data_IF_123447785535
#
_entry.id   IF_123447785535
#
_cell.length_a   1.000
_cell.length_b   1.000
_cell.length_c   1.000
_cell.angle_alpha   90.00
_cell.angle_beta   90.00
_cell.angle_gamma   90.00
#
_symmetry.space_group_name_H-M   'P 1'
#
loop_
_entity.id
_entity.type
_entity.pdbx_description
1 polymer ?
#
# COMPACT_ATOMS: atom_id res chain seq x y z
N UNK A 1 25.42 85.95 -18.56
CA UNK A 1 25.89 84.60 -19.48
C UNK A 1 25.04 83.17 -18.46
N UNK A 2 25.39 83.58 -17.18
CA UNK A 2 24.92 82.61 -16.15
C UNK A 2 23.74 81.95 -15.82
N UNK A 3 22.67 83.12 -16.13
CA UNK A 3 20.75 82.60 -15.52
C UNK A 3 20.54 82.18 -16.77
N UNK A 4 21.10 82.49 -18.11
CA UNK A 4 20.19 82.27 -19.77
C UNK A 4 20.96 80.20 -19.81
N UNK A 5 21.95 80.55 -19.21
CA UNK A 5 22.85 78.73 -19.31
C UNK A 5 22.43 77.89 -18.50
N UNK A 6 21.33 78.23 -16.92
CA UNK A 6 20.75 77.96 -16.15
C UNK A 6 19.02 77.45 -17.03
N UNK A 7 18.08 78.55 -17.60
CA UNK A 7 17.42 78.24 -18.06
C UNK A 7 17.51 77.36 -19.39
N UNK A 8 18.05 77.33 -19.91
CA UNK A 8 18.34 76.42 -21.28
C UNK A 8 18.94 75.30 -20.61
N UNK A 9 19.15 75.11 -19.75
CA UNK A 9 19.61 73.51 -18.99
C UNK A 9 18.15 72.95 -18.55
N UNK A 10 17.37 74.27 -18.10
CA UNK A 10 16.53 73.41 -17.08
C UNK A 10 15.31 73.45 -18.52
N UNK A 11 15.17 73.94 -19.86
CA UNK A 11 14.16 73.23 -20.86
C UNK A 11 14.84 72.14 -21.04
N UNK A 12 15.84 71.97 -21.26
CA UNK A 12 16.61 70.84 -21.90
C UNK A 12 16.23 69.50 -21.07
N UNK A 13 16.20 69.89 -19.92
CA UNK A 13 16.06 69.09 -18.54
C UNK A 13 14.26 68.69 -18.79
N UNK A 14 13.40 69.29 -19.33
CA UNK A 14 12.08 69.36 -19.08
C UNK A 14 11.62 68.55 -20.76
N UNK A 15 12.40 68.90 -21.47
CA UNK A 15 12.58 68.54 -23.06
C UNK A 15 12.93 67.11 -22.89
N UNK A 16 13.68 66.33 -22.11
CA UNK A 16 13.99 65.26 -22.16
C UNK A 16 13.28 64.86 -21.27
N UNK A 17 11.99 65.17 -20.09
CA UNK A 17 11.75 64.64 -19.53
C UNK A 17 10.07 64.23 -19.76
N UNK A 18 9.82 65.06 -20.82
CA UNK A 18 8.69 65.34 -21.76
C UNK A 18 8.55 64.06 -22.57
N UNK A 19 10.19 63.95 -23.39
CA UNK A 19 10.29 63.32 -24.57
C UNK A 19 10.29 61.84 -23.71
N UNK A 20 10.68 61.28 -22.46
CA UNK A 20 10.68 60.26 -22.12
C UNK A 20 9.37 59.99 -21.57
N UNK A 21 8.51 60.83 -20.83
CA UNK A 21 6.90 60.25 -20.47
C UNK A 21 6.18 60.15 -21.81
N UNK A 22 6.57 60.91 -22.90
CA UNK A 22 5.71 60.40 -24.11
C UNK A 22 6.33 59.04 -24.68
N UNK A 23 7.55 58.89 -24.79
CA UNK A 23 8.07 57.47 -25.20
C UNK A 23 7.50 56.37 -24.07
N UNK A 24 7.29 56.58 -22.84
CA UNK A 24 7.01 55.21 -22.08
C UNK A 24 5.08 55.54 -22.63
N UNK A 25 4.50 56.51 -22.72
CA UNK A 25 3.44 56.26 -23.20
C UNK A 25 2.91 55.81 -24.84
N UNK A 26 3.61 56.17 -25.52
CA UNK A 26 3.38 55.55 -26.49
C UNK A 26 3.73 54.16 -26.54
N UNK A 27 4.44 53.37 -26.03
CA UNK A 27 4.80 52.02 -25.45
C UNK A 27 3.56 51.30 -25.38
N UNK A 28 2.80 51.79 -24.50
CA UNK A 28 1.63 51.11 -23.35
C UNK A 28 0.32 51.59 -24.07
N UNK A 29 0.36 52.37 -24.84
CA UNK A 29 -0.74 53.02 -25.49
C UNK A 29 -1.80 51.69 -26.42
N UNK A 30 -0.84 51.19 -27.16
CA UNK A 30 -1.34 49.87 -27.65
C UNK A 30 -1.93 49.27 -26.87
N UNK A 31 -1.61 49.00 -25.96
CA UNK A 31 -2.00 47.38 -25.01
C UNK A 31 -2.94 48.51 -24.05
N UNK A 32 -3.41 49.46 -23.81
CA UNK A 32 -4.28 50.00 -23.24
C UNK A 32 -5.39 50.10 -23.66
N UNK A 33 -5.47 50.72 -25.09
CA UNK A 33 -6.00 51.09 -26.37
C UNK A 33 -6.60 49.87 -26.48
N UNK A 34 -6.41 48.39 -26.60
CA UNK A 34 -7.10 47.10 -26.52
C UNK A 34 -7.58 46.45 -25.73
N UNK A 35 -7.07 46.92 -23.79
CA UNK A 35 -7.57 46.88 -22.69
C UNK A 35 -9.03 47.32 -22.85
N UNK A 36 -9.07 48.79 -22.91
CA UNK A 36 -10.10 49.43 -22.78
C UNK A 36 -10.62 49.15 -24.36
N UNK A 37 -11.07 48.91 -25.51
CA UNK A 37 -11.63 48.22 -26.21
C UNK A 37 -12.28 46.84 -26.02
N UNK A 38 -11.58 46.11 -25.79
CA UNK A 38 -12.46 44.93 -24.59
C UNK A 38 -12.93 45.19 -23.81
N UNK A 39 -13.21 46.17 -22.60
CA UNK A 39 -14.29 46.28 -21.91
C UNK A 39 -13.40 46.18 -20.63
N UNK A 40 -12.13 45.89 -20.43
CA UNK A 40 -11.51 45.75 -19.30
C UNK A 40 -11.06 46.83 -19.16
N UNK A 41 -11.35 47.43 -17.31
CA UNK A 41 -11.52 49.09 -16.98
C UNK A 41 -10.08 48.82 -16.08
N UNK A 42 -8.91 48.59 -17.06
CA UNK A 42 -7.43 48.96 -16.98
C UNK A 42 -6.87 50.34 -17.44
N UNK A 43 -6.26 51.28 -16.05
CA UNK A 43 -6.04 52.73 -16.40
C UNK A 43 -4.66 52.60 -17.23
N UNK A 44 -4.21 53.71 -17.81
CA UNK A 44 -2.69 53.99 -17.88
C UNK A 44 -1.53 53.84 -17.32
N UNK A 45 -2.30 54.86 -15.96
CA UNK A 45 -1.64 54.59 -14.36
C UNK A 45 -1.14 52.95 -13.74
N UNK A 46 -1.96 52.10 -14.32
CA UNK A 46 -2.30 50.84 -13.89
C UNK A 46 -0.96 50.06 -14.59
N UNK A 47 -1.23 50.27 -16.18
CA UNK A 47 0.14 49.70 -16.82
C UNK A 47 1.56 50.06 -16.38
N UNK A 48 1.89 51.03 -15.96
CA UNK A 48 2.74 51.80 -15.43
C UNK A 48 3.05 51.17 -14.48
N UNK A 49 2.17 51.50 -12.94
CA UNK A 49 2.51 50.33 -11.97
C UNK A 49 3.15 49.37 -11.80
N UNK A 50 2.52 48.69 -13.21
CA UNK A 50 2.61 46.83 -13.04
C UNK A 50 4.15 46.84 -13.58
N UNK A 51 4.43 47.97 -14.78
CA UNK A 51 5.82 47.35 -14.87
C UNK A 51 7.21 47.81 -14.04
N UNK A 52 6.51 48.97 -12.95
CA UNK A 52 7.34 49.13 -11.56
C UNK A 52 7.45 48.00 -10.88
N UNK A 53 6.26 47.24 -10.85
CA UNK A 53 6.58 46.05 -9.62
C UNK A 53 7.07 44.83 -10.72
N UNK A 54 7.53 44.63 -11.76
CA UNK A 54 7.73 43.65 -12.71
C UNK A 54 7.11 42.75 -12.83
N UNK A 55 5.76 42.95 -12.93
CA UNK A 55 4.97 42.69 -13.65
C UNK A 55 4.45 42.43 -15.41
N UNK A 56 5.05 41.59 -15.99
CA UNK A 56 4.45 42.19 -17.52
C UNK A 56 3.19 42.67 -17.78
N UNK A 57 2.83 43.71 -18.01
CA UNK A 57 1.76 44.23 -18.01
C UNK A 57 0.43 43.43 -19.17
N UNK A 58 1.54 42.88 -20.46
CA UNK A 58 0.98 42.68 -21.34
C UNK A 58 0.15 40.79 -21.34
N UNK A 59 0.48 40.26 -19.97
CA UNK A 59 0.46 38.71 -19.91
C UNK A 59 -1.01 39.46 -18.77
N UNK A 60 -0.83 40.09 -18.17
CA UNK A 60 -1.98 40.33 -17.13
C UNK A 60 -3.50 41.01 -18.15
N UNK A 61 -3.10 42.10 -19.07
CA UNK A 61 -4.00 42.24 -19.61
C UNK A 61 -4.61 41.07 -20.30
N UNK A 62 -3.82 40.22 -21.22
CA UNK A 62 -4.22 39.34 -21.83
C UNK A 62 -5.30 38.24 -20.93
N UNK A 63 -4.63 38.17 -19.71
CA UNK A 63 -5.48 37.21 -18.82
C UNK A 63 -6.89 38.17 -18.60
N UNK A 64 -7.03 39.17 -18.21
CA UNK A 64 -7.97 39.68 -17.82
C UNK A 64 -9.04 39.92 -18.96
N UNK A 65 -8.67 40.52 -20.24
CA UNK A 65 -9.58 40.10 -21.46
C UNK A 65 -9.93 38.76 -21.36
N UNK A 66 -9.51 37.69 -21.29
CA UNK A 66 -9.39 36.21 -21.42
C UNK A 66 -10.83 36.77 -20.34
N UNK A 67 -10.83 36.62 -19.08
CA UNK A 67 -11.61 36.66 -17.90
C UNK A 67 -13.41 36.89 -18.26
N UNK A 68 -12.89 38.35 -18.75
CA UNK A 68 -14.09 39.14 -19.33
C UNK A 68 -14.91 38.55 -20.57
N UNK A 69 -14.35 38.27 -21.10
CA UNK A 69 -14.91 37.46 -22.15
C UNK A 69 -15.44 35.96 -22.03
N UNK A 70 -15.06 35.60 -21.27
CA UNK A 70 -15.84 34.28 -20.24
C UNK A 70 -16.68 35.11 -19.42
N UNK A 71 -16.74 36.03 -18.86
CA UNK A 71 -17.94 36.51 -17.89
C UNK A 71 -17.27 36.23 -16.55
N UNK A 72 -16.09 36.05 -16.57
CA UNK A 72 -15.65 36.16 -15.30
C UNK A 72 -15.17 37.13 -14.82
N UNK A 73 -16.05 37.60 -14.27
CA UNK A 73 -16.26 39.43 -14.30
C UNK A 73 -15.34 39.70 -12.61
N UNK A 74 -15.71 39.10 -11.84
CA UNK A 74 -15.45 38.82 -10.14
C UNK A 74 -14.10 38.92 -10.31
N UNK A 75 -13.18 38.46 -10.71
CA UNK A 75 -11.67 38.92 -10.79
C UNK A 75 -11.12 39.90 -10.81
N UNK A 76 -10.54 40.30 -9.78
CA UNK A 76 -9.26 41.89 -9.63
C UNK A 76 -8.19 41.53 -10.43
N UNK A 77 -7.83 43.02 -10.65
CA UNK A 77 -6.33 42.81 -11.54
C UNK A 77 -5.52 43.18 -10.48
N UNK A 78 -5.78 43.36 -9.63
CA UNK A 78 -4.73 43.02 -8.45
C UNK A 78 -4.63 41.62 -8.30
N UNK A 79 -5.69 40.84 -8.16
CA UNK A 79 -5.80 39.49 -7.63
C UNK A 79 -4.54 38.60 -9.28
N UNK A 80 -4.89 39.24 -10.02
CA UNK A 80 -4.34 38.43 -11.19
C UNK A 80 -2.00 38.72 -10.86
N UNK A 81 -1.96 40.42 -10.84
CA UNK A 81 -1.03 40.56 -10.33
C UNK A 81 0.12 40.03 -9.06
N UNK A 82 -1.11 39.84 -8.11
CA UNK A 82 -0.48 39.29 -6.89
C UNK A 82 -0.33 37.64 -7.12
N UNK A 83 -0.68 36.85 -7.95
CA UNK A 83 -0.34 35.50 -8.42
C UNK A 83 0.87 35.64 -9.66
N UNK A 84 0.92 36.39 -9.93
CA UNK A 84 2.38 36.43 -10.81
C UNK A 84 3.23 36.90 -10.28
N UNK A 85 2.92 37.71 -9.16
CA UNK A 85 4.19 37.83 -7.89
C UNK A 85 4.67 37.26 -6.97
N UNK A 86 3.69 36.09 -7.04
CA UNK A 86 3.68 34.64 -6.07
C UNK A 86 4.15 33.42 -6.80
N UNK A 87 4.48 33.78 -8.23
CA UNK A 87 5.38 33.14 -8.88
C UNK A 87 4.48 31.83 -9.76
N UNK A 88 3.14 32.54 -9.81
CA UNK A 88 2.47 31.10 -10.46
C UNK A 88 2.03 31.60 -12.10
N UNK A 89 1.56 30.92 -12.71
CA UNK A 89 1.29 30.44 -14.15
C UNK A 89 -0.41 31.00 -14.31
N UNK A 90 -0.41 32.42 -14.37
CA UNK A 90 -1.57 33.39 -14.53
C UNK A 90 -2.69 32.78 -15.68
N UNK A 91 -1.43 32.37 -16.89
CA UNK A 91 -2.56 32.14 -18.02
C UNK A 91 -3.57 30.67 -17.83
N UNK A 92 -2.53 29.73 -17.59
CA UNK A 92 -2.70 28.53 -17.25
C UNK A 92 -3.95 28.52 -16.29
N UNK A 93 -4.27 29.50 -14.84
CA UNK A 93 -4.96 29.13 -14.15
C UNK A 93 -6.46 30.30 -15.09
N UNK A 94 -6.24 31.30 -15.69
CA UNK A 94 -7.29 31.51 -16.41
C UNK A 94 -8.04 30.45 -17.26
N UNK A 95 -7.11 30.08 -18.16
CA UNK A 95 -7.83 29.19 -18.98
C UNK A 95 -8.22 27.87 -17.85
N UNK A 96 -7.70 27.27 -17.26
CA UNK A 96 -8.25 26.18 -16.39
C UNK A 96 -10.13 27.06 -15.53
N UNK A 97 -9.83 28.40 -15.37
CA UNK A 97 -11.22 29.01 -14.91
C UNK A 97 -12.41 28.93 -15.92
N UNK A 98 -11.90 29.52 -17.24
CA UNK A 98 -12.68 29.73 -18.30
C UNK A 98 -13.28 28.01 -18.76
N UNK A 99 -12.28 27.24 -18.66
CA UNK A 99 -12.80 25.80 -18.88
C UNK A 99 -13.86 25.53 -17.90
N UNK A 100 -13.76 25.21 -16.57
CA UNK A 100 -14.64 25.01 -15.49
C UNK A 100 -16.12 25.51 -15.52
N UNK A 101 -15.85 27.17 -15.97
CA UNK A 101 -17.08 27.95 -16.10
C UNK A 101 -17.67 27.28 -17.52
N UNK A 102 -17.21 27.09 -18.43
CA UNK A 102 -18.19 26.34 -19.90
C UNK A 102 -18.79 25.41 -19.50
N UNK A 103 -17.88 24.36 -18.33
CA UNK A 103 -18.17 23.01 -17.72
C UNK A 103 -19.43 22.91 -16.76
N UNK A 104 -19.85 24.39 -16.10
CA UNK A 104 -20.61 24.31 -15.20
C UNK A 104 -19.80 23.72 -13.93
N UNK A 105 -18.65 23.81 -13.95
CA UNK A 105 -17.58 23.50 -12.40
C UNK A 105 -17.80 24.78 -11.67
N UNK A 106 -18.02 24.42 -10.19
CA UNK A 106 -17.24 25.84 -9.27
C UNK A 106 -16.33 25.63 -9.24
N UNK A 107 -15.51 26.63 -9.91
CA UNK A 107 -14.01 26.52 -9.28
C UNK A 107 -13.72 27.67 -9.12
N UNK A 108 -13.15 28.30 -7.73
CA UNK A 108 -13.21 29.77 -7.45
C UNK A 108 -11.42 30.32 -7.78
N UNK A 109 -11.53 31.33 -8.04
CA UNK A 109 -10.28 31.80 -8.37
C UNK A 109 -9.02 31.61 -7.33
N UNK A 110 -9.69 31.83 -5.96
CA UNK A 110 -8.47 31.90 -4.57
C UNK A 110 -8.30 30.12 -4.58
N UNK A 111 -9.56 29.26 -4.94
CA UNK A 111 -8.68 27.62 -4.90
C UNK A 111 -8.30 27.38 -6.48
N UNK A 112 -7.94 27.65 -7.52
CA UNK A 112 -7.63 27.90 -8.81
C UNK A 112 -5.84 28.03 -8.74
N UNK A 113 -5.92 29.12 -7.73
CA UNK A 113 -4.29 30.06 -7.69
C UNK A 113 -3.68 29.15 -6.63
N UNK A 114 -4.15 28.78 -5.37
CA UNK A 114 -3.15 27.23 -4.66
C UNK A 114 -3.30 26.52 -4.88
N UNK A 115 -3.63 26.05 -5.93
CA UNK A 115 -3.57 24.76 -6.45
C UNK A 115 -2.50 25.14 -7.39
N UNK A 116 -2.23 25.99 -7.92
CA UNK A 116 -1.17 26.43 -8.78
C UNK A 116 -0.01 26.94 -8.57
N UNK A 117 -0.25 27.36 -7.34
CA UNK A 117 0.87 27.55 -6.32
C UNK A 117 1.77 26.58 -5.10
N UNK A 118 0.79 25.52 -5.39
CA UNK A 118 0.80 24.41 -4.54
C UNK A 118 1.82 23.13 -6.27
N UNK A 119 1.93 23.67 -7.05
CA UNK A 119 2.49 22.83 -8.05
C UNK A 119 2.08 22.19 -8.78
N UNK A 120 0.59 22.01 -9.09
CA UNK A 120 -0.21 21.19 -9.56
C UNK A 120 -0.88 22.43 -10.81
N UNK A 121 -0.87 21.05 -11.82
CA UNK A 121 -1.58 21.80 -12.80
C UNK A 121 -2.56 22.00 -12.87
N UNK A 122 -3.48 23.28 -12.98
CA UNK A 122 -4.57 23.40 -12.52
C UNK A 122 -5.63 23.07 -13.86
N UNK A 123 -5.28 23.68 -15.20
CA UNK A 123 -5.69 23.37 -16.52
C UNK A 123 -5.79 21.79 -16.57
N UNK A 124 -4.93 20.92 -16.53
CA UNK A 124 -5.21 19.26 -16.85
C UNK A 124 -5.71 18.58 -15.54
N UNK A 125 -5.96 19.60 -14.60
CA UNK A 125 -7.21 18.73 -13.32
C UNK A 125 -8.55 19.01 -13.72
N UNK A 126 -8.90 20.45 -13.85
CA UNK A 126 -10.07 20.93 -14.52
C UNK A 126 -10.33 19.82 -15.72
N UNK A 127 -9.55 19.70 -16.93
CA UNK A 127 -10.10 19.12 -17.80
C UNK A 127 -10.26 17.25 -17.88
N UNK A 128 -9.29 16.89 -17.03
CA UNK A 128 -9.55 15.43 -16.51
C UNK A 128 -10.82 15.84 -15.32
N UNK A 129 -11.56 16.30 -14.88
CA UNK A 129 -13.13 16.51 -13.99
C UNK A 129 -14.21 16.62 -15.44
N UNK A 130 -13.72 17.17 -16.37
CA UNK A 130 -14.56 17.82 -17.71
C UNK A 130 -14.80 16.41 -18.05
N UNK A 131 -13.71 15.31 -18.71
CA UNK A 131 -13.74 14.41 -19.29
C UNK A 131 -12.80 13.53 -18.53
N UNK A 132 -13.10 12.46 -17.89
CA UNK A 132 -12.93 11.59 -17.17
C UNK A 132 -11.96 10.57 -17.88
N UNK A 133 -10.51 10.64 -17.08
CA UNK A 133 -9.46 9.45 -17.67
C UNK A 133 -9.64 8.26 -17.21
N UNK A 134 -9.21 7.28 -18.17
CA UNK A 134 -9.23 6.05 -17.79
C UNK A 134 -7.64 5.66 -17.51
N UNK A 135 -7.74 4.86 -16.51
CA UNK A 135 -6.70 4.64 -15.73
C UNK A 135 -6.33 2.75 -15.91
N UNK A 136 -5.14 1.88 -16.29
CA UNK A 136 -5.73 0.78 -15.70
C UNK A 136 -5.08 0.07 -14.59
N UNK A 137 -5.68 -0.89 -13.90
CA UNK A 137 -5.21 -1.48 -12.44
C UNK A 137 -4.59 -3.04 -12.76
N UNK A 138 -3.81 -3.44 -12.79
CA UNK A 138 -2.61 -2.90 -12.32
C UNK A 138 -1.64 -1.87 -13.58
N UNK A 139 -1.15 -0.93 -13.43
CA UNK A 139 -0.71 0.11 -14.26
C UNK A 139 0.32 -0.81 -15.49
N UNK A 140 0.14 -0.37 -16.04
CA UNK A 140 0.67 -1.52 -17.39
C UNK A 140 2.53 -1.68 -17.43
N UNK A 141 2.74 -0.18 -17.31
CA UNK A 141 4.11 0.37 -17.28
C UNK A 141 5.09 -0.61 -16.42
N UNK A 142 4.09 -0.54 -14.98
CA UNK A 142 5.14 -1.31 -14.05
C UNK A 142 5.17 -2.80 -14.16
N UNK A 143 6.82 -2.96 -13.88
CA UNK A 143 7.69 -4.20 -14.63
C UNK A 143 6.97 -5.12 -13.39
N UNK A 144 6.40 -6.24 -13.34
CA UNK A 144 5.84 -7.70 -13.01
C UNK A 144 4.29 -8.19 -12.66
N UNK A 145 3.30 -6.52 -12.55
CA UNK A 145 1.93 -8.06 -12.59
C UNK A 145 1.20 -6.78 -13.93
N UNK A 146 0.76 -7.42 -15.21
CA UNK A 146 -0.04 -7.16 -15.61
C UNK A 146 -1.53 -6.86 -15.42
N UNK A 147 -1.37 -7.89 -14.17
CA UNK A 147 -3.21 -8.03 -13.71
C UNK A 147 -2.98 -8.35 -11.97
N UNK A 148 -3.87 -7.96 -11.40
CA UNK A 148 -4.22 -8.10 -10.34
C UNK A 148 -4.32 -10.39 -9.56
N UNK A 149 -3.54 -10.39 -8.80
CA UNK A 149 -4.54 -11.89 -8.52
C UNK A 149 -4.80 -11.82 -7.40
N UNK A 150 -5.82 -13.09 -7.28
CA UNK A 150 -6.49 -13.18 -6.10
C UNK A 150 -6.94 -14.29 -6.48
N UNK A 151 -7.31 -15.08 -4.73
CA UNK A 151 -7.43 -16.70 -4.86
C UNK A 151 -9.27 -16.40 -4.26
N UNK A 152 -9.86 -17.17 -5.07
CA UNK A 152 -11.33 -17.63 -4.23
C UNK A 152 -11.17 -18.26 -2.92
N UNK A 153 -12.66 -18.74 -2.19
CA UNK A 153 -12.29 -19.74 -1.20
C UNK A 153 -12.36 -21.29 -1.74
N UNK A 154 -12.08 -21.51 -2.73
CA UNK A 154 -12.47 -22.81 -3.33
C UNK A 154 -10.88 -23.11 -3.98
N UNK A 155 -10.21 -21.72 -3.56
CA UNK A 155 -8.22 -22.39 -3.78
C UNK A 155 -8.60 -22.15 -5.22
N UNK A 156 -9.20 -21.57 -5.74
CA UNK A 156 -8.80 -21.28 -7.62
C UNK A 156 -8.44 -19.74 -7.32
N UNK A 157 -7.02 -19.77 -8.08
CA UNK A 157 -6.44 -18.23 -8.53
C UNK A 157 -6.84 -17.57 -9.58
N UNK A 158 -7.35 -16.56 -9.74
CA UNK A 158 -7.71 -15.38 -10.84
C UNK A 158 -6.91 -14.60 -10.96
N UNK A 159 -6.89 -13.73 -12.34
CA UNK A 159 -5.82 -12.97 -12.38
C UNK A 159 -7.03 -11.75 -12.90
N UNK A 160 -7.36 -10.58 -12.55
CA UNK A 160 -7.93 -9.75 -13.29
C UNK A 160 -7.43 -8.40 -13.21
N UNK A 161 -7.71 -7.72 -14.60
CA UNK A 161 -7.29 -6.80 -15.13
C UNK A 161 -8.21 -5.49 -14.91
N UNK A 162 -8.19 -4.68 -14.60
CA UNK A 162 -9.32 -3.23 -13.82
C UNK A 162 -9.17 -2.05 -14.50
N UNK A 163 -10.45 -1.87 -15.14
CA UNK A 163 -10.40 -0.40 -16.00
C UNK A 163 -11.10 0.62 -15.20
N UNK A 164 -10.35 1.72 -14.48
CA UNK A 164 -11.07 2.78 -13.86
C UNK A 164 -10.68 3.98 -14.38
N UNK A 165 -12.61 4.82 -14.36
CA UNK A 165 -12.77 5.55 -14.86
C UNK A 165 -12.48 6.82 -13.65
N UNK A 166 -11.98 7.94 -13.86
CA UNK A 166 -12.02 8.84 -12.20
C UNK A 166 -11.74 10.09 -13.04
N UNK A 167 -12.50 11.23 -12.69
CA UNK A 167 -12.37 12.40 -12.47
C UNK A 167 -11.61 13.20 -11.38
N UNK A 168 -10.89 14.49 -11.84
CA UNK A 168 -10.11 14.79 -10.89
C UNK A 168 -11.48 15.48 -9.51
N UNK A 169 -11.36 15.70 -8.24
CA UNK A 169 -12.14 16.18 -7.27
C UNK A 169 -11.36 17.17 -6.85
N UNK A 170 -11.43 18.72 -7.31
CA UNK A 170 -10.99 19.74 -7.47
C UNK A 170 -10.52 20.61 -6.08
N UNK A 171 -11.27 20.34 -5.06
CA UNK A 171 -11.20 20.88 -3.82
C UNK A 171 -10.02 19.48 -3.00
N UNK A 172 -9.59 18.42 -3.29
CA UNK A 172 -8.96 17.63 -2.24
C UNK A 172 -7.64 17.61 -3.16
N UNK A 173 -6.92 17.97 -4.35
CA UNK A 173 -6.27 18.24 -5.19
C UNK A 173 -4.71 18.36 -4.70
N UNK A 174 -5.44 19.36 -3.46
CA UNK A 174 -4.15 19.90 -2.40
C UNK A 174 -4.25 18.84 -1.18
N UNK A 175 -3.06 17.70 -1.16
CA UNK A 175 -3.05 17.27 0.20
C UNK A 175 -3.40 15.67 -0.18
N UNK A 176 -4.06 15.70 -1.11
CA UNK A 176 -4.67 14.18 -1.54
C UNK A 176 -4.03 13.57 -2.05
N UNK A 177 -4.27 12.20 -1.79
CA UNK A 177 -3.11 11.06 -2.38
C UNK A 177 -3.77 11.03 -3.63
N UNK A 178 -2.35 10.35 -4.67
CA UNK A 178 -2.56 10.35 -6.31
C UNK A 178 -2.79 9.44 -7.17
N UNK A 179 -2.67 9.19 -7.95
CA UNK A 179 -3.53 7.93 -8.94
C UNK A 179 -2.67 6.92 -8.25
N UNK A 180 -1.42 6.75 -7.99
CA UNK A 180 -0.81 5.28 -7.28
C UNK A 180 -1.70 4.81 -6.25
N UNK A 181 -1.97 5.75 -5.13
CA UNK A 181 -3.02 5.43 -3.96
C UNK A 181 -4.06 4.62 -4.56
N UNK A 182 -4.99 5.02 -5.09
CA UNK A 182 -6.33 4.70 -6.03
C UNK A 182 -5.85 3.45 -6.56
N UNK A 183 -4.79 3.53 -7.39
CA UNK A 183 -5.26 2.23 -7.83
C UNK A 183 -4.39 0.84 -7.02
N UNK A 184 -3.16 1.14 -5.77
CA UNK A 184 -3.39 0.39 -4.84
C UNK A 184 -4.55 -0.02 -4.06
N UNK A 185 -5.44 1.13 -3.61
CA UNK A 185 -7.18 0.90 -2.77
C UNK A 185 -7.72 -0.10 -3.74
N UNK A 186 -7.83 0.42 -4.94
CA UNK A 186 -8.64 -0.65 -6.02
C UNK A 186 -8.34 -1.99 -6.29
N UNK A 187 -7.13 -2.10 -6.24
CA UNK A 187 -5.92 -3.54 -5.98
C UNK A 187 -6.37 -4.51 -5.01
N UNK A 188 -6.22 -3.78 -3.74
CA UNK A 188 -7.34 -4.01 -2.23
C UNK A 188 -8.15 -4.63 -2.45
N UNK A 189 -9.41 -3.67 -3.24
CA UNK A 189 -10.75 -3.84 -2.95
C UNK A 189 -11.00 -5.39 -3.69
N UNK A 190 -10.30 -5.10 -5.19
CA UNK A 190 -10.80 -6.64 -6.11
C UNK A 190 -10.48 -7.88 -5.78
N UNK A 191 -9.38 -7.35 -4.61
CA UNK A 191 -8.66 -8.80 -4.15
C UNK A 191 -9.54 -9.21 -2.93
N UNK A 192 -9.93 -8.36 -2.31
CA UNK A 192 -10.94 -8.62 -0.91
C UNK A 192 -12.89 -9.48 -1.46
N UNK A 193 -12.89 -8.89 -2.81
CA UNK A 193 -14.05 -9.08 -3.65
C UNK A 193 -14.17 -10.38 -3.87
N UNK A 194 -13.11 -10.93 -4.73
CA UNK A 194 -12.73 -12.36 -5.39
C UNK A 194 -12.69 -13.11 -4.00
N UNK A 195 -12.34 -12.30 -3.01
CA UNK A 195 -11.50 -13.88 -1.72
C UNK A 195 -12.79 -14.11 -1.33
N UNK A 196 -13.93 -13.50 -1.34
CA UNK A 196 -15.42 -13.01 -0.77
C UNK A 196 -16.13 -14.59 -1.74
N UNK A 197 -15.73 -14.81 -3.15
CA UNK A 197 -16.41 -15.15 -3.51
C UNK A 197 -16.35 -16.95 -2.94
N UNK A 198 -17.53 -17.64 -3.16
CA UNK A 198 -17.32 -19.15 -2.77
C UNK A 198 -16.85 -20.18 -3.66
N UNK A 199 -17.29 -19.59 -5.32
CA UNK A 199 -16.44 -20.05 -5.83
C UNK A 199 -15.86 -19.31 -7.31
N UNK A 200 -14.59 -19.56 -8.09
CA UNK A 200 -14.00 -19.05 -9.36
C UNK A 200 -15.20 -19.04 -9.94
N UNK A 201 -15.88 -19.87 -10.04
CA UNK A 201 -17.22 -19.75 -11.20
C UNK A 201 -18.11 -19.03 -11.20
N UNK A 202 -18.51 -18.18 -9.65
CA UNK A 202 -19.02 -17.22 -9.26
C UNK A 202 -18.66 -15.63 -9.68
N UNK A 203 -17.51 -15.82 -9.71
CA UNK A 203 -16.51 -14.36 -10.10
C UNK A 203 -16.39 -13.96 -11.83
N UNK A 204 -16.43 -15.18 -12.20
CA UNK A 204 -17.16 -15.36 -14.10
C UNK A 204 -18.30 -14.94 -13.99
N UNK A 205 -19.12 -15.56 -13.80
CA UNK A 205 -20.44 -15.76 -14.13
C UNK A 205 -21.00 -14.38 -13.95
N UNK A 206 -20.61 -13.65 -13.14
CA UNK A 206 -20.72 -12.15 -12.61
C UNK A 206 -19.69 -11.08 -12.38
N UNK A 207 -19.26 -10.58 -13.63
CA UNK A 207 -18.30 -9.64 -12.92
C UNK A 207 -18.64 -8.66 -12.48
N UNK A 208 -19.41 -7.67 -12.90
CA UNK A 208 -20.08 -6.84 -12.45
C UNK A 208 -20.31 -6.79 -10.84
N UNK A 209 -20.84 -7.76 -10.09
CA UNK A 209 -20.37 -7.87 -9.11
C UNK A 209 -19.43 -7.19 -8.09
N UNK A 210 -18.35 -7.93 -8.63
CA UNK A 210 -17.04 -7.03 -8.30
C UNK A 210 -17.09 -6.11 -7.99
N UNK A 211 -17.05 -5.38 -9.34
CA UNK A 211 -17.24 -3.83 -9.67
C UNK A 211 -17.95 -3.09 -8.73
N UNK A 212 -19.49 -3.26 -8.21
CA UNK A 212 -20.11 -2.91 -6.94
C UNK A 212 -19.57 -2.97 -5.87
N UNK A 213 -19.04 -4.18 -5.28
CA UNK A 213 -18.91 -4.76 -3.58
C UNK A 213 -17.24 -3.71 -3.98
N UNK A 214 -16.61 -3.89 -4.79
CA UNK A 214 -15.30 -2.43 -4.89
C UNK A 214 -15.59 -1.07 -4.60
N UNK A 215 -17.07 -0.83 -5.42
CA UNK A 215 -17.45 0.71 -5.30
C UNK A 215 -17.95 1.15 -4.12
N UNK A 216 -18.42 0.47 -3.62
CA UNK A 216 -19.22 0.14 -1.95
C UNK A 216 -18.55 0.36 -0.93
N UNK A 217 -16.96 0.68 -1.03
CA UNK A 217 -16.06 0.42 0.08
C UNK A 217 -15.48 1.90 0.43
N UNK A 218 -16.16 2.97 -1.02
CA UNK A 218 -15.36 4.48 -0.61
C UNK A 218 -13.78 4.39 -0.86
N UNK A 219 -13.72 3.96 -1.93
CA UNK A 219 -11.96 4.35 -2.17
C UNK A 219 -11.00 5.42 -2.47
N UNK A 220 -12.16 6.41 -2.96
CA UNK A 220 -11.79 7.75 -3.71
C UNK A 220 -12.00 8.35 -2.35
N UNK A 221 -12.08 8.18 -0.75
CA UNK A 221 -11.93 8.96 0.08
C UNK A 221 -10.57 9.47 0.34
N UNK A 222 -10.27 11.12 0.37
CA UNK A 222 -8.96 11.73 0.75
C UNK A 222 -8.33 11.81 -0.73
N UNK A 223 -8.38 11.33 -1.80
CA UNK A 223 -8.00 11.27 -3.04
C UNK A 223 -8.31 12.64 -3.73
N UNK A 224 -7.48 12.80 -4.60
CA UNK A 224 -6.90 13.75 -5.63
C UNK A 224 -8.36 13.42 -6.59
N UNK A 225 -8.50 12.50 -6.39
CA UNK A 225 -9.55 11.91 -8.13
C UNK A 225 -10.82 11.20 -7.01
N UNK A 226 -12.03 11.08 -8.11
CA UNK A 226 -12.84 10.55 -7.73
C UNK A 226 -13.59 9.42 -8.54
N UNK A 227 -13.86 8.47 -7.97
CA UNK A 227 -14.25 6.87 -9.02
C UNK A 227 -15.23 7.29 -9.59
N UNK A 228 -15.86 7.38 -11.11
CA UNK A 228 -16.83 7.31 -12.12
C UNK A 228 -17.57 5.94 -12.18
N UNK A 229 -16.48 5.17 -12.48
CA UNK A 229 -16.91 3.81 -13.02
C UNK A 229 -15.63 2.92 -12.61
N UNK A 230 -15.63 1.65 -11.98
CA UNK A 230 -14.43 0.69 -12.42
C UNK A 230 -15.39 -0.42 -13.62
N UNK A 231 -14.43 -1.31 -14.09
CA UNK A 231 -15.00 -1.86 -15.09
C UNK A 231 -13.96 -2.94 -14.98
N UNK A 232 -14.19 -4.28 -14.82
CA UNK A 232 -13.49 -5.83 -15.16
C UNK A 232 -13.29 -5.54 -16.76
N UNK A 233 -11.88 -5.49 -17.54
CA UNK A 233 -11.37 -5.56 -18.81
C UNK A 233 -10.89 -6.93 -18.66
N UNK A 234 -10.57 -8.00 -17.84
CA UNK A 234 -10.39 -9.15 -18.35
C UNK A 234 -10.09 -10.17 -16.95
N UNK A 235 -10.09 -11.30 -17.22
CA UNK A 235 -10.65 -12.24 -15.55
C UNK A 235 -10.09 -13.63 -16.63
N UNK A 236 -8.50 -14.27 -16.51
CA UNK A 236 -8.05 -15.43 -16.63
C UNK A 236 -8.34 -16.11 -15.33
N UNK A 237 -8.20 -17.64 -15.29
CA UNK A 237 -8.20 -19.03 -14.20
C UNK A 237 -6.68 -19.22 -14.82
N UNK A 238 -5.97 -18.92 -13.43
CA UNK A 238 -4.93 -19.39 -13.41
C UNK A 238 -4.79 -20.68 -12.57
N UNK A 239 -3.74 -20.75 -11.54
CA UNK A 239 -3.44 -22.15 -10.63
C UNK A 239 -4.49 -22.18 -9.60
N UNK A 240 -4.66 -23.80 -9.26
CA UNK A 240 -5.37 -24.58 -8.03
C UNK A 240 -4.26 -24.43 -7.02
N UNK A 241 -4.34 -23.21 -6.39
CA UNK A 241 -3.37 -22.84 -4.94
C UNK A 241 -4.04 -24.02 -4.42
N UNK A 242 -5.20 -24.16 -4.01
CA UNK A 242 -5.78 -24.98 -3.00
C UNK A 242 -5.50 -26.72 -3.30
N UNK A 243 -5.42 -26.78 -4.33
CA UNK A 243 -4.62 -28.26 -4.80
C UNK A 243 -3.18 -28.41 -4.64
N UNK A 244 -2.47 -27.65 -4.51
CA UNK A 244 -0.75 -27.10 -4.65
C UNK A 244 -1.42 -27.25 -2.81
N UNK A 245 -1.55 -26.38 -2.54
CA UNK A 245 -1.09 -26.54 -0.74
C UNK A 245 -1.35 -27.74 -0.24
N UNK A 246 -2.44 -28.20 -0.51
CA UNK A 246 -2.72 -29.49 -0.07
C UNK A 246 -1.90 -31.03 -0.24
N UNK A 247 -1.36 -30.84 -1.26
CA UNK A 247 0.28 -31.86 -1.64
C UNK A 247 1.01 -31.42 -0.65
N UNK A 248 1.58 -29.98 -1.05
CA UNK A 248 2.52 -29.47 0.22
C UNK A 248 2.39 -30.13 1.44
N UNK A 249 0.78 -29.72 2.08
CA UNK A 249 0.72 -30.32 2.96
C UNK A 249 1.21 -31.62 3.26
N UNK A 250 0.78 -32.43 2.67
CA UNK A 250 0.24 -34.31 2.79
C UNK A 250 1.79 -34.40 2.68
N UNK A 251 2.76 -33.73 1.56
CA UNK A 251 4.18 -34.15 1.52
C UNK A 251 5.10 -33.57 2.95
N UNK A 252 4.52 -32.51 3.76
CA UNK A 252 5.02 -32.48 4.68
C UNK A 252 4.73 -33.54 5.99
N UNK A 253 3.49 -33.74 6.21
CA UNK A 253 3.07 -34.77 7.09
C UNK A 253 3.41 -36.07 6.93
N UNK A 254 3.83 -36.83 5.91
CA UNK A 254 4.54 -37.69 5.08
C UNK A 254 5.98 -37.81 6.09
N UNK A 255 6.45 -36.48 5.75
CA UNK A 255 8.11 -36.64 6.31
C UNK A 255 7.95 -36.59 7.77
N UNK A 256 7.10 -35.62 8.31
CA UNK A 256 6.73 -35.60 10.05
C UNK A 256 6.57 -37.14 10.39
N UNK A 257 5.76 -37.81 9.72
CA UNK A 257 5.01 -39.34 10.55
C UNK A 257 6.70 -39.87 9.91
N UNK A 258 7.29 -39.93 8.94
CA UNK A 258 8.51 -40.46 8.94
C UNK A 258 9.15 -40.33 9.65
N UNK A 259 10.03 -39.19 9.84
CA UNK A 259 10.68 -38.59 11.37
C UNK A 259 10.60 -38.93 12.73
N UNK A 260 9.16 -39.18 13.15
CA UNK A 260 8.76 -39.89 14.23
C UNK A 260 8.45 -41.31 14.11
N UNK A 261 8.46 -42.24 13.40
CA UNK A 261 8.93 -43.22 12.90
C UNK A 261 10.19 -43.78 13.51
N UNK A 262 10.70 -43.04 12.44
CA UNK A 262 12.67 -42.94 12.51
C UNK A 262 12.70 -43.00 14.18
N UNK A 263 12.31 -41.64 15.09
CA UNK A 263 12.73 -41.49 16.59
C UNK A 263 12.00 -43.04 17.24
N UNK A 264 10.70 -43.22 17.02
CA UNK A 264 10.25 -43.96 17.96
C UNK A 264 11.34 -45.59 17.48
N UNK A 265 11.53 -46.01 16.54
CA UNK A 265 12.80 -47.07 16.21
C UNK A 265 14.05 -47.07 16.85
N UNK A 266 14.17 -45.37 16.80
CA UNK A 266 15.66 -45.43 17.62
C UNK A 266 15.48 -44.98 19.31
N UNK A 267 14.32 -45.02 19.84
CA UNK A 267 14.01 -44.87 21.20
C UNK A 267 14.19 -46.36 21.42
N UNK A 268 13.80 -46.97 20.72
CA UNK A 268 13.17 -49.00 20.72
C UNK A 268 14.34 -49.55 21.02
N UNK A 269 15.32 -49.03 20.57
CA UNK A 269 16.39 -49.67 20.08
C UNK A 269 17.25 -49.10 21.06
N UNK A 270 17.49 -48.22 21.61
CA UNK A 270 18.58 -47.52 22.93
C UNK A 270 17.60 -48.38 24.12
N UNK A 271 16.39 -48.36 24.04
CA UNK A 271 15.31 -48.90 25.60
C UNK A 271 16.12 -50.45 25.05
N UNK A 272 16.25 -51.54 24.24
CA UNK A 272 16.48 -52.84 24.29
C UNK A 272 17.74 -52.84 24.55
N UNK A 273 18.99 -52.05 24.03
CA UNK A 273 19.90 -52.48 24.74
C UNK A 273 20.13 -51.66 26.34
N UNK A 274 19.79 -50.90 26.73
CA UNK A 274 19.36 -50.49 28.25
C UNK A 274 18.77 -51.51 28.63
N UNK A 275 18.18 -52.28 28.46
CA UNK A 275 17.56 -53.73 28.90
C UNK A 275 18.56 -54.64 28.96
N UNK A 276 19.47 -54.80 28.15
CA UNK A 276 20.16 -55.66 27.86
C UNK A 276 21.41 -55.68 28.86
N UNK A 277 22.02 -54.53 28.91
CA UNK A 277 22.66 -53.75 29.99
C UNK A 277 22.57 -54.58 30.95
N UNK A 278 20.75 -53.89 32.06
CA UNK A 278 20.25 -53.93 32.68
C UNK A 278 20.43 -55.69 33.62
N UNK A 279 19.91 -56.89 32.22
CA UNK A 279 20.62 -58.17 32.84
C UNK A 279 21.59 -58.47 32.86
N UNK A 280 22.64 -58.43 32.18
CA UNK A 280 24.28 -58.58 32.24
C UNK A 280 24.20 -57.72 33.73
N UNK A 281 24.46 -56.66 34.23
CA UNK A 281 24.56 -56.03 35.71
C UNK A 281 23.43 -56.93 36.48
N UNK A 282 22.48 -57.60 36.26
CA UNK A 282 22.05 -58.53 37.57
C UNK A 282 22.44 -59.44 37.21
N UNK A 283 23.12 -60.41 35.92
CA UNK A 283 23.19 -61.81 36.00
C UNK A 283 24.74 -61.48 37.19
N UNK A 284 26.06 -60.32 36.65
CA UNK A 284 26.81 -59.93 37.44
C UNK A 284 26.45 -59.97 39.18
N UNK A 285 25.44 -59.75 39.59
CA UNK A 285 25.37 -59.70 40.75
C UNK A 285 24.76 -60.54 41.24
N UNK A 286 24.14 -61.63 40.32
CA UNK A 286 23.23 -63.07 40.82
C UNK A 286 25.07 -64.11 41.27
N UNK A 287 25.93 -63.52 39.89
CA UNK A 287 27.46 -64.29 39.80
C UNK A 287 28.20 -64.20 41.25
N UNK A 288 27.93 -62.90 41.67
CA UNK A 288 28.99 -62.42 42.87
C UNK A 288 28.07 -63.25 43.95
N UNK A 289 27.18 -62.75 44.51
CA UNK A 289 26.18 -63.51 45.40
C UNK A 289 26.25 -65.15 45.59
N UNK A 290 26.13 -65.94 44.11
CA UNK A 290 26.59 -67.29 44.15
C UNK A 290 27.82 -67.45 44.66
N UNK A 291 28.96 -66.52 44.06
CA UNK A 291 30.38 -67.05 44.26
C UNK A 291 30.47 -66.94 46.33
N UNK A 292 29.76 -66.02 46.84
CA UNK A 292 29.69 -65.96 48.04
C UNK A 292 29.46 -67.48 48.44
N UNK A 293 28.58 -68.34 48.27
CA UNK A 293 28.38 -69.58 48.22
C UNK A 293 29.37 -70.14 49.18
N UNK A 294 29.81 -70.94 47.94
CA UNK A 294 31.31 -71.47 47.76
C UNK A 294 32.45 -70.58 48.90
N UNK A 295 32.30 -69.21 48.93
CA UNK A 295 33.32 -68.32 50.24
C UNK A 295 33.37 -68.74 51.25
N UNK A 296 31.46 -68.61 51.49
CA UNK A 296 30.69 -69.08 53.07
C UNK A 296 31.22 -70.46 53.54
N UNK A 297 31.31 -71.51 52.53
CA UNK A 297 31.11 -73.33 52.47
C UNK A 297 32.61 -73.03 52.84
N UNK A 298 33.90 -72.42 52.43
CA UNK A 298 34.87 -72.65 52.56
C UNK A 298 35.45 -72.18 54.23
N UNK A 299 34.67 -70.83 54.40
CA UNK A 299 34.70 -70.19 55.79
C UNK A 299 33.99 -71.12 56.89
N UNK A 300 32.99 -71.47 56.49
CA UNK A 300 32.45 -72.73 57.38
C UNK A 300 33.22 -74.17 57.56
N UNK A 301 33.84 -74.42 56.63
CA UNK A 301 34.99 -75.73 56.70
C UNK A 301 36.44 -74.82 57.57
N UNK A 302 36.79 -74.17 57.60
CA UNK A 302 37.89 -73.28 58.19
C UNK A 302 37.35 -72.76 59.74
N UNK A 303 35.88 -72.75 59.94
CA UNK A 303 35.85 -72.50 60.88
C UNK A 303 35.25 -73.78 61.85
N UNK A 304 35.58 -74.55 61.52
CA UNK A 304 34.94 -76.43 61.89
C UNK A 304 33.54 -76.79 62.27
N UNK A 305 32.68 -75.88 61.90
CA UNK A 305 31.24 -76.21 62.38
C UNK A 305 30.33 -76.96 60.88
N UNK A 306 31.25 -77.69 59.89
CA UNK A 306 30.66 -78.77 58.97
C UNK A 306 30.98 -80.13 59.77
N UNK A 307 30.31 -80.77 60.77
CA UNK A 307 31.40 -82.10 61.67
C UNK A 307 30.80 -82.20 63.02
N UNK A 308 29.21 -82.06 62.68
CA UNK A 308 29.00 -82.49 64.49
C UNK A 308 27.48 -83.68 63.66
N UNK A 309 27.56 -84.90 63.96
CA UNK A 309 27.02 -85.93 63.60
C UNK A 309 25.53 -86.22 64.22
N UNK A 310 24.65 -86.71 63.26
CA UNK A 310 23.20 -87.16 63.83
C UNK A 310 22.83 -87.21 64.80
N UNK A 311 21.48 -87.23 64.69
CA UNK A 311 20.15 -87.62 65.10
C UNK A 311 18.70 -87.72 65.69
N UNK A 312 18.19 -87.97 65.70
CA UNK A 312 16.57 -87.77 65.22
C UNK A 312 15.61 -86.61 65.93
N UNK A 313 14.17 -86.41 65.36
CA UNK A 313 13.32 -85.74 66.08
C UNK A 313 12.98 -84.26 66.21
N UNK A 314 12.44 -83.53 65.65
CA UNK A 314 11.30 -82.55 66.12
C UNK A 314 10.22 -82.01 65.24
N UNK A 315 9.55 -82.37 65.27
CA UNK A 315 8.36 -81.50 65.07
C UNK A 315 8.08 -80.60 63.76
N UNK A 316 7.07 -81.66 63.09
CA UNK A 316 6.10 -80.47 62.05
C UNK A 316 5.27 -79.51 62.85
N UNK A 317 6.12 -78.05 61.96
CA UNK A 317 4.48 -77.39 61.45
C UNK A 317 4.49 -77.34 60.32
N UNK A 318 3.09 -77.29 59.71
CA UNK A 318 2.46 -76.88 58.22
C UNK A 318 2.36 -75.21 58.61
N UNK A 319 3.07 -74.69 57.72
CA UNK A 319 2.27 -73.49 56.92
C UNK A 319 1.81 -73.71 55.42
N UNK A 320 0.66 -73.37 54.88
CA UNK A 320 -0.40 -73.45 54.12
C UNK A 320 0.12 -72.71 52.60
N UNK A 321 0.46 -73.67 51.63
CA UNK A 321 0.07 -73.21 50.45
C UNK A 321 -1.07 -71.93 49.97
N UNK A 322 -0.93 -71.25 49.85
CA UNK A 322 -1.95 -69.98 49.32
C UNK A 322 -1.80 -69.77 47.83
N UNK A 323 -1.90 -70.22 46.86
CA UNK A 323 -2.11 -69.88 45.58
C UNK A 323 -2.71 -68.41 45.68
N UNK A 324 -2.19 -67.41 44.72
CA UNK A 324 -3.31 -66.24 44.14
C UNK A 324 -2.83 -66.59 42.24
N UNK A 325 -3.63 -66.93 41.88
CA UNK A 325 -3.72 -66.63 40.39
C UNK A 325 -4.43 -65.14 40.14
N UNK A 326 -3.86 -64.28 39.41
CA UNK A 326 -3.96 -63.72 38.72
C UNK A 326 -3.74 -63.69 36.63
N UNK A 327 -5.01 -64.13 36.44
CA UNK A 327 -5.71 -63.81 35.51
C UNK A 327 -5.18 -62.45 34.83
N UNK A 328 -5.06 -63.14 33.91
CA UNK A 328 -5.11 -62.59 32.21
C UNK A 328 -6.25 -61.27 32.31
N UNK A 329 -6.30 -60.53 31.74
CA UNK A 329 -6.96 -59.40 31.04
C UNK A 329 -6.37 -58.39 30.40
N UNK A 330 -7.08 -58.46 29.17
CA UNK A 330 -6.57 -57.60 27.62
C UNK A 330 -7.03 -56.18 28.43
N UNK A 331 -6.13 -55.55 27.43
CA UNK A 331 -6.76 -54.16 26.31
C UNK A 331 -5.89 -54.30 25.29
#
# INVERSE_FOLDING_TARGET
>A
MIPDLLKWLGMAVLALLALGSLFLVGKYFRLWLWATVTGTKISMAALVMMSLRKVNPRNIVEAKVMTVQAGLDSITTQALEAHVLAGGNLLQVVLALIVAHRAKISLDWDTAAAIDLAGRNVLDAVQVSVNPKVIDCPDPDVAGAAMVSAVAKDGIQLKVRVRVTVRTNLLQLIGGATEQTVIARIGEGVVSAIGSCETYAEALAEPVRISHQVMERGLDSQTAFSIVSIDIADIDVAENVGARLQTDQAEADIRIARAKAEERLAAAIAFEQEMKALTRENQARVVLAEAQVPAAIAHAYRAGQLGMDESPDAERKSVAFTGSRWTDNGH
#
